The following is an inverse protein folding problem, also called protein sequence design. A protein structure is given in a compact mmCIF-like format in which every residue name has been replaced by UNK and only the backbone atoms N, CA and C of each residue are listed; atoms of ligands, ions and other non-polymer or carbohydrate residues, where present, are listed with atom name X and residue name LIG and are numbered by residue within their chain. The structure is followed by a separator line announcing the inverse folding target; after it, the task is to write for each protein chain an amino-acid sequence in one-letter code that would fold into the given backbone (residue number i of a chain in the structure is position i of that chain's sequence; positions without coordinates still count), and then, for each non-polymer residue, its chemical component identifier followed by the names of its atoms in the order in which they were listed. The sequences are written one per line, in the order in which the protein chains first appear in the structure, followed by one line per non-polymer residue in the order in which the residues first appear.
data_IF_919993879282
#
_entry.id   IF_919993879282
#
_cell.length_a   1.000
_cell.length_b   1.000
_cell.length_c   1.000
_cell.angle_alpha   90.00
_cell.angle_beta   90.00
_cell.angle_gamma   90.00
#
_symmetry.space_group_name_H-M   'P 1'
#
loop_
_entity.id
_entity.type
_entity.pdbx_description
1 polymer ?
#
# COMPACT_ATOMS: atom_id res chain seq x y z
N UNK A 1 -24.28 8.51 -2.50
CA UNK A 1 -23.15 7.67 -1.95
C UNK A 1 -22.74 6.61 -2.74
N UNK A 2 -23.39 5.51 -3.45
CA UNK A 2 -22.51 4.40 -4.20
C UNK A 2 -21.88 5.34 -5.00
N UNK A 3 -22.42 6.00 -6.32
CA UNK A 3 -21.49 6.39 -7.12
C UNK A 3 -20.35 7.71 -6.49
N UNK A 4 -20.60 8.04 -5.57
CA UNK A 4 -19.30 8.47 -4.82
C UNK A 4 -18.04 7.89 -4.72
N UNK A 5 -18.89 6.82 -3.78
CA UNK A 5 -17.92 5.35 -3.43
C UNK A 5 -17.04 4.55 -4.34
N UNK A 6 -17.62 4.41 -5.68
CA UNK A 6 -16.71 4.43 -7.03
C UNK A 6 -15.73 5.52 -7.30
N UNK A 7 -16.30 6.46 -7.29
CA UNK A 7 -15.13 7.51 -7.95
C UNK A 7 -13.88 7.81 -6.95
N UNK A 8 -14.16 7.25 -5.47
CA UNK A 8 -12.65 7.62 -4.64
C UNK A 8 -12.00 6.47 -4.81
N UNK A 9 -12.56 5.10 -5.08
CA UNK A 9 -12.14 3.96 -5.71
C UNK A 9 -10.99 3.55 -6.39
N UNK A 10 -11.83 4.70 -7.71
CA UNK A 10 -11.32 4.53 -8.86
C UNK A 10 -10.06 5.26 -9.28
N UNK A 11 -10.07 6.27 -8.31
CA UNK A 11 -9.14 7.30 -8.23
C UNK A 11 -7.68 6.91 -7.49
N UNK A 12 -8.27 6.07 -6.25
CA UNK A 12 -7.36 5.40 -5.27
C UNK A 12 -6.39 4.22 -6.81
N UNK A 13 -7.36 3.64 -7.42
CA UNK A 13 -6.52 2.25 -8.13
C UNK A 13 -5.74 2.77 -8.86
N UNK A 14 -6.38 4.06 -9.41
CA UNK A 14 -5.16 4.75 -10.43
C UNK A 14 -3.96 5.44 -10.18
N UNK A 15 -3.64 5.80 -8.55
CA UNK A 15 -2.79 6.32 -8.25
C UNK A 15 -1.70 5.20 -7.78
N UNK A 16 -2.19 4.03 -7.67
CA UNK A 16 -1.58 2.57 -7.45
C UNK A 16 -0.84 2.36 -8.50
N UNK A 17 -1.97 2.16 -9.52
CA UNK A 17 -1.14 1.78 -10.89
C UNK A 17 -0.36 2.98 -11.56
N UNK A 18 -0.07 4.17 -11.28
CA UNK A 18 0.56 5.06 -11.21
C UNK A 18 2.12 4.73 -10.73
N UNK A 19 2.21 4.73 -9.46
CA UNK A 19 3.59 3.87 -8.90
C UNK A 19 4.08 2.70 -9.18
N UNK A 20 3.06 1.82 -10.03
CA UNK A 20 3.76 0.47 -10.72
C UNK A 20 4.61 0.85 -11.60
N UNK A 21 3.57 1.59 -12.74
CA UNK A 21 4.07 1.94 -14.20
C UNK A 21 5.41 2.81 -13.54
N UNK A 22 5.61 3.74 -12.85
CA UNK A 22 6.78 4.35 -12.12
C UNK A 22 7.54 3.32 -11.76
N UNK A 23 7.64 2.27 -11.31
CA UNK A 23 8.45 1.27 -11.14
C UNK A 23 8.85 0.41 -12.04
N UNK A 24 8.24 0.15 -13.07
CA UNK A 24 8.59 -0.54 -14.05
C UNK A 24 9.24 0.95 -15.15
N UNK A 25 9.27 1.53 -15.22
CA UNK A 25 9.73 2.49 -16.10
C UNK A 25 11.42 2.49 -15.71
N UNK A 26 11.27 2.52 -13.78
CA UNK A 26 12.89 3.03 -13.58
C UNK A 26 13.33 1.71 -13.55
N UNK A 27 12.86 0.29 -13.88
CA UNK A 27 13.34 -1.22 -14.20
C UNK A 27 14.33 -0.86 -15.43
N UNK A 28 13.44 -0.13 -16.65
CA UNK A 28 13.97 -0.08 -17.74
C UNK A 28 14.54 0.80 -17.87
N UNK A 29 14.86 2.14 -16.94
CA UNK A 29 15.98 2.94 -17.01
C UNK A 29 17.24 2.74 -16.26
N UNK A 30 16.99 2.02 -15.54
CA UNK A 30 18.15 1.70 -14.83
C UNK A 30 18.62 2.18 -13.35
N UNK A 31 17.21 3.31 -12.76
CA UNK A 31 17.09 3.98 -11.83
C UNK A 31 16.00 3.36 -10.67
N UNK A 32 16.91 2.05 -10.41
CA UNK A 32 16.40 1.07 -9.47
C UNK A 32 16.35 1.45 -7.98
N UNK A 33 16.84 2.78 -7.67
CA UNK A 33 16.51 2.82 -6.27
C UNK A 33 15.03 3.90 -5.97
N UNK A 34 14.90 4.32 -7.25
CA UNK A 34 13.45 5.25 -7.55
C UNK A 34 12.50 4.05 -7.78
N UNK A 35 12.54 3.18 -8.07
CA UNK A 35 11.82 2.17 -8.61
C UNK A 35 11.39 1.32 -7.53
N UNK A 36 12.22 1.53 -6.37
CA UNK A 36 11.85 0.81 -5.54
C UNK A 36 11.12 1.04 -4.21
N UNK A 37 11.58 2.69 -4.21
CA UNK A 37 10.37 3.94 -3.33
C UNK A 37 9.22 3.69 -4.05
N UNK A 38 9.04 3.54 -5.62
CA UNK A 38 7.76 3.31 -6.28
C UNK A 38 6.83 2.43 -5.48
N UNK A 39 7.57 1.33 -6.10
CA UNK A 39 7.42 -0.37 -5.44
C UNK A 39 6.55 0.08 -4.16
N UNK A 40 7.48 0.34 -3.02
CA UNK A 40 6.88 0.63 -2.02
C UNK A 40 5.28 1.66 -1.60
N UNK A 41 5.68 2.52 -2.21
CA UNK A 41 4.20 3.40 -2.37
C UNK A 41 3.06 2.80 -3.43
N UNK A 42 3.39 1.85 -4.25
CA UNK A 42 2.18 1.40 -4.93
C UNK A 42 1.66 0.36 -3.42
N UNK A 43 2.69 -0.33 -2.78
CA UNK A 43 2.21 -1.23 -2.10
C UNK A 43 0.77 -0.42 -0.76
N UNK A 44 1.48 0.55 -0.42
CA UNK A 44 0.95 1.09 1.37
C UNK A 44 -0.35 1.88 0.21
N UNK A 45 -0.07 2.76 -1.20
CA UNK A 45 -1.65 2.94 -1.63
C UNK A 45 -2.80 1.93 -1.34
N UNK A 46 -2.24 0.49 -2.03
CA UNK A 46 -3.22 -0.41 -2.36
C UNK A 46 -3.36 -1.07 -0.86
N UNK A 47 -2.49 -0.86 0.32
CA UNK A 47 -3.32 -1.53 1.82
C UNK A 47 -4.34 -0.63 1.83
N UNK A 48 -4.13 0.98 2.04
CA UNK A 48 -4.89 2.23 2.61
C UNK A 48 -6.06 1.73 1.36
N UNK A 49 -5.57 1.60 0.12
CA UNK A 49 -7.13 1.55 -0.42
C UNK A 49 -8.02 0.19 -0.07
N UNK A 50 -7.66 -0.33 0.33
CA UNK A 50 -8.62 -1.64 0.97
C UNK A 50 -8.80 -1.51 2.07
N UNK A 51 -8.17 -1.49 3.10
CA UNK A 51 -8.67 -0.43 3.90
C UNK A 51 -10.09 0.83 4.04
N UNK A 52 -9.96 1.53 3.12
CA UNK A 52 -10.79 2.65 3.32
C UNK A 52 -11.99 1.70 2.36
N UNK A 53 -11.94 0.99 1.56
CA UNK A 53 -13.26 0.30 0.93
C UNK A 53 -13.71 -0.29 1.54
N UNK A 54 -12.76 -1.05 3.12
CA UNK A 54 -13.95 -1.72 3.86
C UNK A 54 -14.33 -0.93 4.82
N UNK A 55 -14.25 0.41 5.28
CA UNK A 55 -14.59 1.57 6.16
C UNK A 55 -15.68 1.75 5.15
N UNK A 56 -15.67 1.86 4.51
CA UNK A 56 -16.81 2.54 3.28
C UNK A 56 -18.05 1.65 3.18
N UNK A 57 -17.92 -0.07 3.71
CA UNK A 57 -18.85 -0.88 3.88
C UNK A 57 -19.24 -1.03 5.28
N UNK A 58 -18.73 -0.50 6.21
CA UNK A 58 -19.14 -0.52 7.58
C UNK A 58 -20.42 0.71 7.63
N UNK A 59 -21.56 0.36 8.44
CA UNK A 59 -22.63 0.86 9.18
C UNK A 59 -21.82 1.66 9.77
N UNK A 60 -22.49 3.32 10.07
CA UNK A 60 -22.28 4.57 10.91
C UNK A 60 -21.76 3.90 12.36
N UNK A 61 -22.16 3.10 12.67
CA UNK A 61 -22.26 2.53 14.00
C UNK A 61 -20.86 1.65 14.44
N UNK A 62 -21.05 0.62 13.23
CA UNK A 62 -19.37 0.19 13.42
C UNK A 62 -18.32 1.17 13.33
N UNK A 63 -18.48 2.23 12.70
CA UNK A 63 -17.41 2.91 12.42
C UNK A 63 -17.03 4.11 13.41
N UNK A 64 -18.09 4.10 14.31
CA UNK A 64 -17.21 4.66 15.92
C UNK A 64 -16.61 3.90 17.00
N UNK A 65 -17.14 2.87 16.86
CA UNK A 65 -16.45 1.64 17.71
C UNK A 65 -14.76 1.44 17.53
N UNK A 66 -14.84 1.68 16.07
CA UNK A 66 -13.13 1.83 15.58
C UNK A 66 -12.98 3.49 16.02
N UNK A 67 -12.98 4.27 16.61
CA UNK A 67 -12.72 5.39 16.50
C UNK A 67 -12.84 6.39 15.26
N UNK A 68 -13.59 6.01 14.15
CA UNK A 68 -13.63 6.73 13.01
C UNK A 68 -14.77 7.66 13.18
N UNK A 69 -14.36 8.89 13.44
CA UNK A 69 -15.65 10.05 13.47
C UNK A 69 -16.15 10.62 11.66
N UNK A 70 -17.02 10.29 11.42
CA UNK A 70 -17.70 10.55 9.94
C UNK A 70 -18.50 12.14 10.78
N UNK A 71 -17.90 13.27 10.05
CA UNK A 71 -18.82 14.57 9.93
C UNK A 71 -19.58 14.46 9.40
N UNK A 72 -20.58 15.45 10.45
CA UNK A 72 -22.10 15.72 9.98
C UNK A 72 -21.99 15.66 8.85
N UNK A 73 -21.38 16.07 7.54
CA UNK A 73 -21.40 16.39 6.17
C UNK A 73 -20.94 15.13 5.50
N UNK A 74 -20.53 14.14 6.29
CA UNK A 74 -20.44 12.50 5.48
C UNK A 74 -19.00 12.49 4.56
N UNK A 75 -18.37 14.02 4.61
CA UNK A 75 -17.24 14.16 3.73
C UNK A 75 -15.95 13.91 4.24
N UNK A 76 -15.77 13.61 5.98
CA UNK A 76 -14.02 13.41 6.08
C UNK A 76 -14.36 12.58 7.69
N UNK A 77 -13.20 11.91 7.26
CA UNK A 77 -12.74 10.31 8.38
C UNK A 77 -11.94 11.07 8.88
N UNK A 78 -11.96 11.11 10.31
CA UNK A 78 -11.13 11.03 11.47
C UNK A 78 -10.44 9.57 11.58
N UNK A 79 -9.26 9.06 11.01
CA UNK A 79 -8.39 8.22 11.61
C UNK A 79 -7.93 8.19 12.98
N UNK A 80 -7.82 7.28 13.96
CA UNK A 80 -7.17 7.47 15.37
C UNK A 80 -5.64 7.88 15.08
N UNK A 81 -5.67 8.27 16.54
CA UNK A 81 -4.19 9.42 16.36
C UNK A 81 -2.83 8.67 16.07
N UNK A 82 -2.85 7.75 15.82
CA UNK A 82 -1.51 6.53 15.26
C UNK A 82 -1.59 5.69 14.37
N UNK A 83 -1.11 6.59 13.09
CA UNK A 83 -1.54 5.98 11.83
C UNK A 83 -0.37 4.55 11.99
N UNK A 84 -1.48 3.48 11.73
CA UNK A 84 -1.09 2.49 11.43
C UNK A 84 0.24 2.18 11.06
N UNK A 85 1.49 1.51 11.09
CA UNK A 85 2.30 0.82 10.35
C UNK A 85 1.85 0.42 9.14
N UNK A 86 3.10 0.24 8.09
CA UNK A 86 3.24 -0.82 7.27
C UNK A 86 3.06 -2.19 7.47
N UNK A 87 3.68 -2.41 8.51
CA UNK A 87 3.67 -3.76 8.88
C UNK A 87 2.57 -4.12 9.42
N UNK A 88 1.66 -3.58 10.46
CA UNK A 88 0.22 -3.61 11.34
C UNK A 88 -0.55 -3.71 9.65
N UNK A 89 -0.64 -2.70 8.79
CA UNK A 89 -1.29 -3.10 7.63
C UNK A 89 -1.35 -4.70 6.83
N UNK A 90 -0.37 -4.63 6.23
CA UNK A 90 -0.23 -6.36 5.71
C UNK A 90 -0.89 -6.94 6.78
N UNK A 91 -0.18 -6.65 8.13
CA UNK A 91 -0.66 -8.76 9.05
C UNK A 91 -2.08 -8.41 9.36
N UNK A 92 -2.41 -7.15 9.57
CA UNK A 92 -4.27 -7.21 9.35
C UNK A 92 -4.98 -7.79 8.10
N UNK A 93 -4.24 -7.48 6.98
CA UNK A 93 -4.64 -7.64 5.58
C UNK A 93 -4.61 -8.87 5.47
N UNK A 94 -3.69 -9.59 6.23
CA UNK A 94 -4.00 -11.46 6.06
C UNK A 94 -4.86 -11.91 6.96
N UNK A 95 -4.89 -10.99 8.40
CA UNK A 95 -5.69 -11.59 9.27
C UNK A 95 -7.13 -11.86 8.98
N UNK A 96 -7.57 -10.75 8.04
CA UNK A 96 -8.71 -10.60 7.32
C UNK A 96 -9.21 -11.12 6.24
N UNK A 97 -8.38 -12.25 6.27
CA UNK A 97 -8.05 -13.01 4.65
C UNK A 97 -8.19 -12.60 3.21
N UNK A 98 -7.63 -11.08 3.42
CA UNK A 98 -7.45 -10.65 1.70
C UNK A 98 -6.58 -10.73 1.15
N UNK A 99 -5.40 -11.23 1.70
CA UNK A 99 -4.33 -12.06 1.21
C UNK A 99 -4.09 -13.06 1.89
N UNK A 100 -3.48 -14.04 1.07
CA UNK A 100 -2.61 -15.16 1.52
C UNK A 100 -1.73 -14.86 2.12
N UNK A 101 -1.08 -16.23 2.70
CA UNK A 101 -0.11 -15.87 3.43
C UNK A 101 1.29 -15.98 2.67
N UNK A 102 1.06 -16.40 1.39
CA UNK A 102 2.26 -15.69 -0.27
C UNK A 102 2.06 -14.26 -0.56
N UNK A 103 0.88 -13.56 0.11
CA UNK A 103 0.69 -12.27 -0.32
C UNK A 103 1.70 -11.47 0.68
N UNK A 104 1.25 -11.95 1.90
CA UNK A 104 1.52 -11.18 3.44
C UNK A 104 3.24 -11.54 3.47
N UNK A 105 3.96 -12.43 2.98
CA UNK A 105 5.12 -12.69 2.47
C UNK A 105 6.00 -11.93 1.84
N UNK A 106 5.44 -11.75 0.36
CA UNK A 106 5.54 -11.21 -0.34
C UNK A 106 5.53 -9.36 -0.50
N UNK A 107 4.34 -8.91 0.60
CA UNK A 107 4.24 -7.52 1.20
C UNK A 107 5.11 -7.18 2.17
N UNK A 108 5.78 -8.01 2.97
CA UNK A 108 6.43 -8.14 4.27
C UNK A 108 8.21 -8.07 2.96
N UNK A 109 8.48 -8.38 2.34
CA UNK A 109 9.47 -8.31 1.51
C UNK A 109 9.73 -7.18 1.00
N UNK A 110 8.60 -6.01 0.69
CA UNK A 110 8.93 -4.95 -0.31
C UNK A 110 9.01 -4.33 1.01
N UNK A 111 7.94 -4.32 2.22
CA UNK A 111 8.64 -3.26 3.31
C UNK A 111 10.15 -3.06 3.83
N UNK A 112 10.63 -4.10 4.00
CA UNK A 112 11.82 -4.57 4.42
C UNK A 112 12.66 -3.62 3.63
N UNK A 113 12.60 -4.13 2.36
CA UNK A 113 13.31 -3.37 1.19
C UNK A 113 13.32 -2.07 1.27
N UNK A 114 11.82 -1.70 1.24
CA UNK A 114 11.46 0.08 1.40
C UNK A 114 12.30 0.40 2.76
N UNK A 115 12.36 0.00 4.13
CA UNK A 115 13.30 0.41 5.21
C UNK A 115 14.01 0.31 5.01
N UNK A 116 15.07 -0.35 3.94
CA UNK A 116 16.61 -0.04 4.04
C UNK A 116 16.65 1.42 2.78
N UNK A 117 15.85 1.70 2.22
CA UNK A 117 15.53 2.84 1.46
C UNK A 117 15.15 4.34 1.98
N UNK A 118 14.81 4.02 3.35
CA UNK A 118 14.07 4.90 3.76
C UNK A 118 15.36 5.79 3.91
N UNK A 119 14.90 7.18 3.81
CA UNK A 119 15.96 8.41 3.41
C UNK A 119 16.83 8.73 5.02
N UNK A 120 16.15 8.48 6.34
CA UNK A 120 16.87 8.43 7.59
C UNK A 120 17.65 7.51 7.97
N UNK A 121 17.74 5.97 7.01
CA UNK A 121 18.69 5.42 7.02
C UNK A 121 19.93 5.26 5.80
N UNK A 122 19.37 5.84 4.51
CA UNK A 122 20.39 6.07 3.82
C UNK A 122 21.22 7.15 3.82
N UNK A 123 20.98 8.18 5.05
CA UNK A 123 21.60 9.37 5.84
C UNK A 123 22.41 9.24 6.58
N UNK A 124 21.81 8.09 7.49
CA UNK A 124 23.03 7.77 8.90
C UNK A 124 24.58 6.51 7.92
N UNK A 125 23.84 5.80 7.08
CA UNK A 125 25.08 5.18 6.25
C UNK A 125 25.77 5.73 5.67
N UNK A 126 25.36 7.21 5.27
CA UNK A 126 26.58 7.61 3.87
C UNK A 126 26.55 7.35 2.53
N UNK A 127 25.40 5.83 2.68
CA UNK A 127 25.67 4.91 0.85
C UNK A 127 24.45 4.28 0.71
N UNK A 128 24.39 4.57 -0.19
CA UNK A 128 22.86 3.75 -0.81
C UNK A 128 22.62 2.29 -0.76
N UNK A 129 22.05 1.32 -0.21
CA UNK A 129 22.24 -0.10 -0.79
C UNK A 129 22.11 -0.20 -2.02
N UNK A 130 22.93 -1.34 -2.25
CA UNK A 130 23.31 -1.78 -3.55
C UNK A 130 22.01 -2.36 -3.82
N UNK A 131 21.39 -1.65 -5.35
CA UNK A 131 19.81 -2.20 -5.45
C UNK A 131 20.07 -2.75 -6.83
N UNK A 132 20.38 -3.71 -7.29
CA UNK A 132 19.87 -3.86 -9.45
C UNK A 132 18.73 -4.02 -9.81
N UNK A 133 19.02 -5.10 -10.96
CA UNK A 133 17.79 -4.95 -11.69
C UNK A 133 16.82 -6.03 -11.21
N UNK A 134 17.45 -7.03 -10.44
CA UNK A 134 16.52 -8.41 -10.01
C UNK A 134 16.13 -8.26 -8.76
N UNK A 135 16.87 -6.95 -8.36
CA UNK A 135 16.28 -6.65 -6.44
C UNK A 135 14.78 -6.05 -7.00
N UNK A 136 14.81 -5.16 -7.89
CA UNK A 136 13.60 -4.74 -8.10
C UNK A 136 12.70 -5.68 -9.44
N UNK A 137 13.38 -5.98 -10.41
CA UNK A 137 12.04 -7.06 -10.75
C UNK A 137 11.08 -8.06 -9.82
N UNK A 138 12.17 -8.70 -8.83
CA UNK A 138 11.83 -9.56 -8.01
C UNK A 138 10.76 -8.56 -6.36
N UNK A 139 10.81 -7.46 -6.48
CA UNK A 139 9.61 -6.24 -5.94
C UNK A 139 8.24 -6.21 -6.57
N UNK A 140 8.70 -5.91 -7.95
CA UNK A 140 7.71 -6.02 -8.79
C UNK A 140 6.56 -6.91 -8.43
N UNK A 141 7.22 -8.36 -8.96
CA UNK A 141 6.88 -9.58 -9.34
C UNK A 141 6.02 -9.53 -8.32
N UNK A 142 6.40 -9.41 -6.78
CA UNK A 142 6.10 -9.28 -5.20
C UNK A 142 4.57 -8.57 -5.26
N UNK A 143 4.73 -7.38 -5.64
CA UNK A 143 3.79 -6.29 -6.02
C UNK A 143 2.76 -6.52 -6.66
N UNK A 144 3.02 -7.61 -7.85
CA UNK A 144 1.61 -7.78 -8.72
C UNK A 144 0.98 -8.90 -7.75
N UNK A 145 1.76 -9.96 -7.04
CA UNK A 145 0.88 -11.19 -6.42
C UNK A 145 0.10 -10.19 -5.45
N UNK A 146 0.61 -9.61 -5.25
CA UNK A 146 -0.31 -8.81 -3.48
C UNK A 146 -1.56 -8.10 -4.28
N UNK A 147 -0.94 -7.32 -5.35
CA UNK A 147 -2.20 -6.88 -6.32
C UNK A 147 -3.37 -7.78 -6.44
N UNK A 148 -3.58 -8.55 -7.03
CA UNK A 148 -3.92 -9.22 -7.52
C UNK A 148 -4.56 -10.25 -6.67
N UNK A 149 -4.18 -10.74 -5.44
CA UNK A 149 -5.07 -11.22 -4.14
C UNK A 149 -6.36 -9.89 -3.62
N UNK A 150 -5.46 -8.72 -3.68
CA UNK A 150 -6.18 -7.66 -3.12
C UNK A 150 -7.84 -7.44 -4.28
N UNK A 151 -7.21 -7.18 -5.10
CA UNK A 151 -8.56 -7.13 -6.33
C UNK A 151 -8.80 -8.62 -6.33
N UNK A 152 -8.64 -9.82 -6.08
CA UNK A 152 -9.71 -10.39 -5.91
C UNK A 152 -10.55 -10.61 -5.30
N UNK A 153 -10.10 -9.77 -3.75
CA UNK A 153 -11.19 -10.27 -2.39
C UNK A 153 -11.95 -8.75 -2.44
N UNK A 154 -11.68 -7.96 -3.09
CA UNK A 154 -12.56 -6.63 -3.84
C UNK A 154 -14.00 -7.08 -4.53
#
# INVERSE_FOLDING_TARGET
MAKQKSLYFDNLIRVANRYQKDAELCLETGAYFAGMAAVRAALETMLYLRVLAGLMDLAPEELQEIDVNVSNSGDVFHLPPKDPTLKEMIDVTKEKGLIKETGKKAAHRIREWGNKIHGSCVARTGRFPAIGRKNLKGRLNDLSLVAKQIMETM
#
